data_IF_442312542155
#
_entry.id   IF_442312542155
#
_cell.length_a   1.000
_cell.length_b   1.000
_cell.length_c   1.000
_cell.angle_alpha   90.00
_cell.angle_beta   90.00
_cell.angle_gamma   90.00
#
_symmetry.space_group_name_H-M   'P 1'
#
loop_
_entity.id
_entity.type
_entity.pdbx_description
1 polymer ?
#
# COMPACT_ATOMS: atom_id res chain seq x y z
N UNK A 1 3.19 -11.42 10.01
CA UNK A 1 2.52 -10.43 10.73
C UNK A 1 3.27 -9.06 10.81
N UNK A 2 2.79 -8.08 10.35
CA UNK A 2 3.16 -6.66 10.63
C UNK A 2 3.21 -6.35 12.38
N UNK A 3 2.70 -6.87 13.31
CA UNK A 3 2.75 -6.44 14.54
C UNK A 3 1.60 -4.96 14.68
N UNK A 4 0.31 -5.14 14.08
CA UNK A 4 -0.58 -3.94 13.77
C UNK A 4 -1.94 -4.64 13.11
N UNK A 5 -3.25 -3.77 13.67
CA UNK A 5 -4.55 -4.37 13.84
C UNK A 5 -5.50 -4.81 12.52
N UNK A 6 -5.91 -5.65 12.26
CA UNK A 6 -6.20 -5.75 10.88
C UNK A 6 -7.22 -4.49 10.22
N UNK A 7 -7.53 -3.21 11.51
CA UNK A 7 -8.33 -2.18 10.65
C UNK A 7 -6.92 -1.22 9.98
N UNK A 8 -6.09 -1.27 10.94
CA UNK A 8 -5.04 -0.43 10.65
C UNK A 8 -4.50 -0.93 8.58
N UNK A 9 -3.89 -1.93 8.43
CA UNK A 9 -3.89 -2.86 7.54
C UNK A 9 -4.74 -2.50 6.64
N UNK A 10 -6.06 -2.85 6.72
CA UNK A 10 -7.44 -2.04 6.05
C UNK A 10 -7.30 -0.49 5.42
N UNK A 11 -6.68 0.16 6.21
CA UNK A 11 -6.75 1.66 6.15
C UNK A 11 -5.77 1.95 5.05
N UNK A 12 -4.48 0.99 5.46
CA UNK A 12 -3.31 1.48 4.67
C UNK A 12 -4.01 0.43 3.19
N UNK A 13 -4.20 -0.42 3.08
CA UNK A 13 -4.48 -1.16 1.27
C UNK A 13 -5.06 -0.24 0.70
N UNK A 14 -6.60 0.49 1.47
CA UNK A 14 -7.79 1.55 0.86
C UNK A 14 -7.00 2.53 0.24
N UNK A 15 -5.97 3.20 1.11
CA UNK A 15 -4.92 4.28 0.84
C UNK A 15 -4.41 4.05 -0.43
N UNK A 16 -3.96 3.41 -0.35
CA UNK A 16 -2.83 2.93 -1.57
C UNK A 16 -3.59 2.19 -2.80
N UNK A 17 -4.73 1.44 -2.77
CA UNK A 17 -5.92 1.67 -3.67
C UNK A 17 -6.66 2.62 -4.40
N UNK A 18 -6.80 3.60 -3.17
CA UNK A 18 -7.21 5.41 -4.15
C UNK A 18 -5.99 6.13 -4.82
N UNK A 19 -4.29 5.82 -4.37
CA UNK A 19 -3.44 5.87 -5.31
C UNK A 19 -3.18 5.00 -6.01
N UNK A 20 -3.49 4.27 -6.77
CA UNK A 20 -3.76 2.78 -7.09
C UNK A 20 -2.42 2.05 -7.56
N UNK A 21 -1.88 2.03 -6.39
CA UNK A 21 -0.42 1.60 -6.04
C UNK A 21 -0.89 -0.37 -6.13
N UNK A 22 -2.00 -0.30 -5.46
CA UNK A 22 -2.54 -1.90 -5.17
C UNK A 22 -4.45 -1.90 -5.46
N UNK A 23 -4.92 -2.81 -6.25
CA UNK A 23 -6.41 -3.42 -6.37
C UNK A 23 -6.47 -4.80 -5.10
N UNK A 24 -7.64 -4.40 -4.02
CA UNK A 24 -7.48 -5.07 -3.29
C UNK A 24 -9.08 -6.17 -3.76
N UNK A 25 -9.28 -7.87 -3.16
CA UNK A 25 -10.18 -8.06 -3.50
C UNK A 25 -10.44 -8.95 -2.22
N UNK A 26 -11.60 -10.06 -2.46
CA UNK A 26 -11.87 -10.95 -1.69
C UNK A 26 -10.34 -12.06 -1.24
N UNK A 27 -9.71 -12.15 -0.70
CA UNK A 27 -8.49 -12.54 -0.16
C UNK A 27 -7.52 -12.55 -1.32
N UNK A 28 -7.25 -11.57 -1.89
CA UNK A 28 -6.20 -10.85 -2.75
C UNK A 28 -5.84 -9.62 -2.89
N UNK A 29 -4.87 -9.23 -3.01
CA UNK A 29 -4.41 -8.23 -3.52
C UNK A 29 -3.85 -7.87 -4.79
N UNK A 30 -3.39 -7.53 -5.62
CA UNK A 30 -3.06 -6.68 -7.05
C UNK A 30 -2.10 -5.48 -6.77
N UNK A 31 -0.80 -5.93 -7.08
CA UNK A 31 0.41 -5.29 -7.20
C UNK A 31 0.15 -4.80 -8.78
N UNK A 32 -0.35 -2.97 -8.59
CA UNK A 32 -0.70 -2.16 -9.88
C UNK A 32 0.95 -1.30 -10.18
N UNK A 33 1.70 -1.30 -8.92
CA UNK A 33 2.95 -0.74 -9.53
C UNK A 33 3.75 -1.04 -8.66
N UNK A 34 4.75 -1.64 -8.95
CA UNK A 34 5.24 -2.58 -7.96
C UNK A 34 6.72 -1.27 -7.86
N UNK A 35 7.30 -0.25 -8.56
CA UNK A 35 8.42 0.89 -8.72
C UNK A 35 7.60 1.86 -7.45
N UNK A 36 6.50 1.74 -7.32
CA UNK A 36 6.10 2.73 -5.82
C UNK A 36 5.99 2.32 -4.64
N UNK A 37 5.04 1.07 -4.36
CA UNK A 37 5.68 0.12 -3.41
C UNK A 37 6.81 -0.22 -2.93
N UNK A 38 7.91 -0.35 -4.03
CA UNK A 38 9.46 -0.42 -3.54
C UNK A 38 9.82 1.07 -3.10
N UNK A 39 9.30 1.96 -3.60
CA UNK A 39 9.65 3.55 -3.15
C UNK A 39 9.59 3.80 -1.47
N UNK A 40 7.69 3.53 -1.32
CA UNK A 40 7.50 3.62 -0.34
C UNK A 40 8.87 2.58 1.00
N UNK A 41 8.50 1.49 0.52
CA UNK A 41 9.14 0.47 1.55
C UNK A 41 10.85 0.63 1.38
N UNK A 42 11.37 1.46 0.61
CA UNK A 42 12.67 2.15 1.24
C UNK A 42 12.49 3.38 1.54
N UNK A 43 11.81 4.18 1.83
CA UNK A 43 11.25 5.18 2.52
C UNK A 43 12.18 6.51 1.64
N UNK A 44 12.35 6.08 0.12
CA UNK A 44 12.62 6.92 -1.34
C UNK A 44 12.04 7.87 -1.79
N UNK A 45 10.30 8.01 -1.30
CA UNK A 45 9.28 8.74 -1.70
C UNK A 45 10.09 10.43 -1.77
N UNK A 46 10.04 11.16 -2.76
CA UNK A 46 10.14 12.45 -2.61
C UNK A 46 9.28 13.54 -1.60
N UNK A 47 9.73 14.33 -0.57
CA UNK A 47 8.42 14.97 0.05
C UNK A 47 7.66 15.32 -0.67
N UNK A 48 6.38 15.05 -0.49
CA UNK A 48 5.30 15.98 -1.18
C UNK A 48 5.13 16.93 -0.24
N UNK A 49 5.69 18.10 -1.41
CA UNK A 49 5.31 19.93 -0.81
C UNK A 49 3.91 19.73 -0.31
#
# INVERSE_FOLDING_TARGET
MTGTTLYTVSRTLSHWEKQGLVETGRERVLIRSLAALKAIAEDMLPPND
#
